data_IF_500674823110
#
_entry.id   IF_500674823110
#
_cell.length_a   1.000
_cell.length_b   1.000
_cell.length_c   1.000
_cell.angle_alpha   90.00
_cell.angle_beta   90.00
_cell.angle_gamma   90.00
#
_symmetry.space_group_name_H-M   'P 1'
#
loop_
_entity.id
_entity.type
_entity.pdbx_description
1 polymer ?
#
# COMPACT_ATOMS: atom_id res chain seq x y z
N UNK A 1 0.50 9.04 -3.74
CA UNK A 1 1.69 8.40 -3.20
C UNK A 1 2.29 7.33 -4.32
N UNK A 2 3.24 7.82 -5.12
CA UNK A 2 3.97 6.73 -5.71
C UNK A 2 5.33 5.87 -4.66
N UNK A 3 4.31 4.62 -4.60
CA UNK A 3 5.09 3.62 -3.78
C UNK A 3 6.23 3.55 -5.17
N UNK A 4 7.26 2.91 -4.90
CA UNK A 4 8.57 2.55 -5.54
C UNK A 4 8.76 1.18 -5.35
N UNK A 5 9.20 0.76 -7.01
CA UNK A 5 9.24 -0.52 -6.83
C UNK A 5 10.29 -1.56 -6.23
N UNK A 6 11.01 -0.44 -5.74
CA UNK A 6 12.50 -0.78 -5.05
C UNK A 6 12.12 -0.86 -3.49
N UNK A 7 11.13 -0.34 -2.75
CA UNK A 7 10.33 -0.30 -1.49
C UNK A 7 9.37 -1.59 -1.25
N UNK A 8 9.45 -2.66 -2.47
CA UNK A 8 8.47 -3.91 -2.63
C UNK A 8 9.09 -5.37 -1.94
N UNK A 9 9.39 -5.14 -0.95
CA UNK A 9 10.07 -6.10 -0.48
C UNK A 9 8.92 -7.73 -0.65
N UNK A 10 9.55 -8.87 -1.50
CA UNK A 10 8.50 -9.66 -1.31
C UNK A 10 9.21 -11.04 -0.08
N UNK A 11 8.49 -11.04 0.77
CA UNK A 11 8.90 -12.67 2.02
C UNK A 11 8.02 -13.21 1.99
N UNK A 12 8.26 -14.45 1.53
CA UNK A 12 7.22 -16.20 2.02
C UNK A 12 7.48 -15.50 3.43
N UNK A 13 5.80 -15.31 4.18
CA UNK A 13 5.70 -15.97 5.24
C UNK A 13 5.56 -17.23 5.37
N UNK A 14 6.22 -17.38 6.66
CA UNK A 14 5.88 -19.28 6.76
C UNK A 14 4.93 -19.39 7.34
N UNK A 15 3.82 -20.39 6.98
CA UNK A 15 2.90 -21.29 6.99
C UNK A 15 1.65 -20.08 6.69
N UNK A 16 1.61 -19.25 5.50
CA UNK A 16 0.34 -18.77 5.51
C UNK A 16 0.00 -18.87 4.22
N UNK A 17 -1.39 -19.30 3.91
CA UNK A 17 -1.91 -19.99 3.00
C UNK A 17 -1.77 -19.53 1.15
N UNK A 18 -1.24 -18.68 1.33
CA UNK A 18 -0.91 -17.66 0.30
C UNK A 18 0.20 -16.80 0.25
N UNK A 19 0.83 -16.24 -0.38
CA UNK A 19 1.77 -15.41 -1.01
C UNK A 19 1.59 -13.91 -0.12
N UNK A 20 2.32 -14.05 0.56
CA UNK A 20 2.09 -12.58 1.20
C UNK A 20 3.19 -12.10 0.79
N UNK A 21 3.43 -10.56 0.51
CA UNK A 21 4.43 -9.37 0.16
C UNK A 21 4.48 -8.05 1.47
N UNK A 22 5.30 -7.97 1.60
CA UNK A 22 5.41 -6.99 2.92
C UNK A 22 5.89 -5.57 2.25
N UNK A 23 5.10 -4.49 2.40
CA UNK A 23 5.33 -3.27 2.00
C UNK A 23 5.58 -2.47 2.95
N UNK A 24 6.81 -2.13 3.30
CA UNK A 24 7.40 -1.36 4.01
C UNK A 24 7.14 0.20 3.61
N UNK A 25 6.71 0.91 4.69
CA UNK A 25 6.39 2.51 4.22
C UNK A 25 7.82 3.20 5.63
N UNK A 26 8.98 4.05 5.19
CA UNK A 26 9.75 4.51 5.96
C UNK A 26 10.38 5.79 5.41
N UNK A 27 10.48 6.56 6.44
CA UNK A 27 11.48 7.80 5.79
C UNK A 27 10.62 9.29 5.07
N UNK A 28 10.92 9.72 3.97
CA UNK A 28 10.00 10.84 3.57
C UNK A 28 8.34 10.48 3.62
N UNK A 29 8.39 9.14 2.91
CA UNK A 29 7.01 8.39 2.62
C UNK A 29 5.92 8.08 4.22
N UNK A 30 6.65 7.62 5.52
CA UNK A 30 6.08 7.44 6.73
C UNK A 30 5.07 9.12 6.93
N UNK A 31 6.50 10.26 6.99
CA UNK A 31 5.76 11.86 6.92
C UNK A 31 5.23 12.35 6.46
N UNK A 32 4.46 11.71 5.07
CA UNK A 32 3.84 11.95 3.99
C UNK A 32 2.49 11.81 4.28
N UNK A 33 2.10 10.05 4.73
CA UNK A 33 1.42 8.90 5.20
C UNK A 33 0.91 10.05 7.06
N UNK A 34 1.47 10.33 7.42
CA UNK A 34 1.06 11.37 8.99
C UNK A 34 0.85 12.49 8.66
N UNK A 35 1.02 13.26 7.82
CA UNK A 35 0.28 14.43 7.36
C UNK A 35 -0.47 14.17 6.43
N UNK A 36 -1.16 13.49 5.79
CA UNK A 36 -2.42 13.08 4.97
C UNK A 36 -3.39 12.78 5.91
N UNK A 37 -3.03 11.89 6.89
CA UNK A 37 -4.01 11.02 7.96
C UNK A 37 -4.36 12.02 8.93
N UNK A 38 -3.73 13.04 9.51
CA UNK A 38 -3.83 13.80 10.01
C UNK A 38 -4.53 14.68 9.53
N UNK A 39 -4.51 15.81 8.38
CA UNK A 39 -5.67 16.68 7.94
C UNK A 39 -7.08 15.79 7.35
N UNK A 40 -6.94 14.97 7.09
CA UNK A 40 -8.11 13.90 7.24
C UNK A 40 -9.08 13.18 8.42
N UNK A 41 -8.10 13.68 9.32
CA UNK A 41 -9.19 13.32 10.91
C UNK A 41 -8.70 11.89 11.16
N UNK A 42 -8.12 11.01 10.25
CA UNK A 42 -7.64 9.52 10.81
C UNK A 42 -6.76 8.78 11.49
N UNK A 43 -6.52 7.96 11.50
CA UNK A 43 -4.85 7.41 11.47
C UNK A 43 -4.06 6.71 10.50
N UNK A 44 -2.87 6.80 10.63
CA UNK A 44 -2.04 6.74 9.59
C UNK A 44 -2.42 5.47 9.07
N UNK A 45 -2.68 4.52 9.75
CA UNK A 45 -3.28 2.57 9.46
C UNK A 45 -4.63 2.68 8.08
N UNK A 46 -5.15 3.39 9.44
CA UNK A 46 -6.87 3.98 8.26
C UNK A 46 -6.37 4.44 7.13
N UNK A 47 -5.79 5.08 6.65
CA UNK A 47 -5.05 5.53 5.94
C UNK A 47 -4.54 5.05 4.64
N UNK A 48 -3.21 4.10 5.10
CA UNK A 48 -2.97 3.03 4.57
C UNK A 48 -3.74 2.36 3.79
N UNK A 49 -4.84 1.57 4.71
CA UNK A 49 -5.78 0.54 4.71
C UNK A 49 -6.19 1.38 3.33
N UNK A 50 -7.03 2.68 3.36
CA UNK A 50 -7.71 2.99 2.43
C UNK A 50 -7.05 3.00 0.69
N UNK A 51 -5.66 3.21 0.75
CA UNK A 51 -5.05 3.31 -0.04
C UNK A 51 -4.87 1.99 -1.04
N UNK A 52 -4.27 1.16 -0.60
CA UNK A 52 -4.87 -0.47 -0.91
C UNK A 52 -5.45 -0.49 -0.77
N UNK A 53 -7.25 -0.52 -1.14
CA UNK A 53 -7.82 -1.20 -1.15
C UNK A 53 -8.17 -0.37 -2.47
N UNK A 54 -8.06 1.15 -2.72
CA UNK A 54 -8.40 1.79 -3.86
C UNK A 54 -7.40 0.96 -4.97
N UNK A 55 -6.08 0.44 -4.54
CA UNK A 55 -5.28 0.07 -5.83
C UNK A 55 -5.65 -1.22 -6.04
N UNK A 56 -5.83 -1.79 -4.86
CA UNK A 56 -6.39 -2.98 -5.19
C UNK A 56 -7.70 -3.39 -6.27
N UNK A 57 -8.76 -2.34 -5.96
CA UNK A 57 -9.79 -1.98 -6.73
C UNK A 57 -9.37 -1.37 -8.31
N UNK A 58 -8.95 -0.66 -8.33
CA UNK A 58 -8.44 -0.49 -9.62
C UNK A 58 -7.38 -1.70 -10.47
N UNK A 59 -6.75 -2.04 -9.52
CA UNK A 59 -5.76 -3.22 -10.62
C UNK A 59 -6.90 -4.28 -11.01
N UNK A 60 -8.33 -5.02 -10.27
CA UNK A 60 -9.29 -6.14 -10.40
C UNK A 60 -10.51 -4.85 -11.67
N UNK A 61 -10.26 -3.63 -10.95
CA UNK A 61 -11.29 -3.14 -13.02
C UNK A 61 -10.02 -3.05 -13.74
N UNK A 62 -8.82 -2.44 -13.65
CA UNK A 62 -7.62 -2.61 -14.59
C UNK A 62 -7.09 -3.59 -15.43
N UNK A 63 -7.53 -5.18 -15.21
CA UNK A 63 -7.62 -6.50 -15.82
C UNK A 63 -8.26 -6.39 -17.03
N UNK A 64 -8.62 -5.27 -17.55
CA UNK A 64 -9.42 -5.26 -18.38
C UNK A 64 -8.77 -3.97 -19.99
N UNK A 65 -7.78 -3.65 -19.61
CA UNK A 65 -6.45 -3.39 -20.75
C UNK A 65 -5.17 -3.30 -20.95
N UNK A 66 -4.46 -3.83 -21.37
CA UNK A 66 -3.20 -3.35 -21.75
C UNK A 66 -3.53 -2.42 -22.68
N UNK A 67 -2.99 -0.70 -22.25
CA UNK A 67 -3.04 0.21 -23.19
C UNK A 67 -2.12 1.57 -22.34
#
# INVERSE_FOLDING_TARGET
MVIKEDDLVYEEIPGWPHPVGVIHIAGESEKEVREAAARLGVTPQQFIMSALQEAVDYAKEGKGENR
#
